data_IF_758449906744
#
_entry.id   IF_758449906744
#
_cell.length_a   1.000
_cell.length_b   1.000
_cell.length_c   1.000
_cell.angle_alpha   90.00
_cell.angle_beta   90.00
_cell.angle_gamma   90.00
#
_symmetry.space_group_name_H-M   'P 1'
#
loop_
_entity.id
_entity.type
_entity.pdbx_description
1 polymer ?
#
# COMPACT_ATOMS: atom_id res chain seq x y z
N UNK A 1 -15.19 -16.45 9.51
CA UNK A 1 -14.14 -14.98 9.45
C UNK A 1 -12.87 -15.49 9.67
N UNK A 2 -11.79 -15.03 9.44
CA UNK A 2 -10.20 -14.22 9.54
C UNK A 2 -9.67 -13.97 10.21
N UNK A 3 -8.94 -14.11 11.33
CA UNK A 3 -7.97 -13.07 12.03
C UNK A 3 -7.25 -12.74 11.08
N UNK A 4 -6.46 -11.24 10.69
CA UNK A 4 -5.79 -10.73 10.08
C UNK A 4 -5.18 -9.79 11.46
N UNK A 5 -3.53 -10.43 10.76
CA UNK A 5 -2.83 -9.95 12.67
C UNK A 5 -2.03 -8.98 11.96
N UNK A 6 -1.77 -7.48 12.91
CA UNK A 6 -0.91 -6.80 12.50
C UNK A 6 0.43 -7.36 12.66
N UNK A 7 1.26 -6.75 11.48
CA UNK A 7 3.05 -7.18 12.06
C UNK A 7 3.44 -6.72 13.38
N UNK A 8 4.55 -6.94 13.82
CA UNK A 8 5.03 -7.20 14.56
C UNK A 8 5.52 -6.26 14.99
N UNK A 9 6.41 -5.56 16.23
CA UNK A 9 6.98 -4.55 16.10
C UNK A 9 8.56 -4.47 15.79
N UNK A 10 8.49 -5.35 14.88
CA UNK A 10 10.12 -6.03 14.47
C UNK A 10 10.41 -5.51 12.75
N UNK A 11 11.79 -5.06 12.67
CA UNK A 11 12.48 -4.20 11.88
C UNK A 11 12.64 -5.09 10.89
N UNK A 12 12.69 -4.94 9.61
CA UNK A 12 12.71 -5.81 8.65
C UNK A 12 14.64 -5.46 8.22
N UNK A 13 15.27 -6.55 7.61
CA UNK A 13 16.18 -7.02 7.17
C UNK A 13 16.49 -6.55 5.55
N UNK A 14 15.84 -7.08 4.86
CA UNK A 14 15.15 -6.95 3.57
C UNK A 14 13.86 -7.33 3.04
N UNK A 15 13.03 -6.65 1.99
CA UNK A 15 11.95 -6.36 2.23
C UNK A 15 11.76 -6.56 0.76
N UNK A 16 10.65 -7.47 -0.10
CA UNK A 16 10.58 -7.25 -1.44
C UNK A 16 9.14 -7.60 -1.68
N UNK A 17 8.60 -6.55 -2.24
CA UNK A 17 6.84 -6.41 -2.03
C UNK A 17 6.63 -6.63 -4.17
N UNK A 18 6.27 -7.57 -4.80
CA UNK A 18 6.39 -7.61 -5.93
C UNK A 18 4.79 -8.37 -5.94
N UNK A 19 4.36 -8.83 -6.92
CA UNK A 19 2.73 -9.08 -7.84
C UNK A 19 3.27 -10.62 -8.89
N UNK A 20 2.76 -11.39 -8.52
CA UNK A 20 2.37 -12.63 -8.61
C UNK A 20 1.21 -12.56 -10.10
N UNK A 21 1.23 -12.65 -11.23
CA UNK A 21 -0.11 -12.92 -12.13
C UNK A 21 0.31 -13.94 -12.69
N UNK A 22 -0.38 -15.07 -12.70
CA UNK A 22 -0.47 -16.65 -12.75
C UNK A 22 -1.05 -16.43 -14.73
N UNK A 23 -0.15 -16.80 -15.33
CA UNK A 23 -0.49 -16.22 -16.38
C UNK A 23 -0.51 -18.53 -17.35
N UNK A 24 -1.66 -18.70 -17.77
CA UNK A 24 -1.88 -20.13 -18.46
C UNK A 24 -1.51 -19.42 -19.96
N UNK A 25 -0.07 -20.75 -20.11
CA UNK A 25 0.68 -20.96 -21.49
C UNK A 25 -0.37 -22.02 -22.31
N UNK A 26 -1.01 -21.57 -23.46
CA UNK A 26 -0.78 -23.23 -24.09
C UNK A 26 -0.67 -23.01 -25.49
N UNK A 27 -0.09 -24.07 -26.35
CA UNK A 27 -0.51 -23.99 -28.07
C UNK A 27 -0.64 -24.31 -28.60
N UNK A 28 -1.29 -23.97 -29.74
CA UNK A 28 -2.42 -25.20 -30.44
C UNK A 28 -1.53 -25.98 -31.36
N UNK A 29 -1.68 -27.51 -30.95
CA UNK A 29 -1.45 -28.42 -32.05
C UNK A 29 -1.18 -28.18 -33.43
N UNK A 30 -2.20 -27.35 -33.74
CA UNK A 30 -2.71 -27.35 -35.44
C UNK A 30 -2.24 -26.44 -36.24
N UNK A 31 -2.12 -25.05 -35.40
CA UNK A 31 -1.42 -24.07 -36.01
C UNK A 31 0.03 -23.39 -35.34
N UNK A 32 0.55 -24.25 -34.27
CA UNK A 32 1.39 -24.25 -33.70
C UNK A 32 1.59 -22.37 -32.90
N UNK A 33 0.45 -22.12 -32.84
CA UNK A 33 -0.14 -20.57 -32.23
C UNK A 33 0.02 -20.51 -30.57
N UNK A 34 0.53 -19.62 -29.86
CA UNK A 34 0.88 -19.69 -28.77
C UNK A 34 -0.69 -18.61 -27.98
N UNK A 35 -1.42 -19.16 -27.37
CA UNK A 35 -2.25 -19.01 -26.39
C UNK A 35 -1.81 -18.38 -25.15
N UNK A 36 -2.18 -17.07 -24.62
CA UNK A 36 -2.10 -16.93 -23.59
C UNK A 36 -3.70 -16.51 -22.57
N UNK A 37 -3.61 -17.01 -21.41
CA UNK A 37 -4.79 -16.93 -20.44
C UNK A 37 -4.13 -16.28 -19.42
N UNK A 38 -4.66 -15.10 -18.85
CA UNK A 38 -4.74 -14.34 -17.16
C UNK A 38 -6.27 -14.39 -16.63
N UNK A 39 -6.71 -15.34 -16.60
CA UNK A 39 -8.15 -15.68 -16.09
C UNK A 39 -7.82 -15.32 -14.74
N UNK A 40 -6.56 -15.66 -14.00
CA UNK A 40 -6.45 -15.86 -12.68
C UNK A 40 -6.13 -14.58 -12.38
N UNK A 41 -7.00 -14.36 -10.75
CA UNK A 41 -6.68 -12.70 -10.35
C UNK A 41 -5.16 -12.22 -10.20
N UNK A 42 -4.78 -11.79 -10.67
CA UNK A 42 -3.14 -11.06 -10.07
C UNK A 42 -3.24 -11.03 -8.13
N UNK A 43 -2.52 -11.63 -7.56
CA UNK A 43 -1.89 -10.92 -5.88
C UNK A 43 -0.38 -10.59 -5.98
N UNK A 44 -0.23 -10.28 -5.21
CA UNK A 44 0.77 -9.63 -4.53
C UNK A 44 1.49 -10.65 -3.53
N UNK A 45 3.06 -10.74 -3.77
CA UNK A 45 4.24 -11.15 -2.97
C UNK A 45 4.96 -10.82 -1.94
N UNK A 46 4.84 -10.75 -1.27
CA UNK A 46 6.08 -10.44 -0.05
C UNK A 46 7.11 -11.24 0.32
N UNK A 47 8.18 -10.91 0.69
CA UNK A 47 9.73 -11.89 0.85
C UNK A 47 10.23 -11.01 2.02
N UNK A 48 9.99 -11.36 3.11
CA UNK A 48 10.61 -10.53 4.17
C UNK A 48 11.45 -11.68 5.14
N UNK A 49 12.66 -10.45 4.80
CA UNK A 49 14.05 -11.42 5.98
C UNK A 49 13.99 -10.51 7.62
N UNK A 50 14.36 -11.06 8.28
CA UNK A 50 14.18 -10.27 10.04
C UNK A 50 15.49 -10.89 10.80
N UNK A 51 16.00 -10.09 10.96
CA UNK A 51 17.12 -10.40 12.27
C UNK A 51 17.39 -9.47 13.35
N UNK A 52 18.30 -9.69 14.05
CA UNK A 52 18.34 -9.05 15.51
C UNK A 52 18.42 -7.79 15.53
N UNK A 53 17.95 -6.63 14.97
CA UNK A 53 17.76 -5.42 15.72
C UNK A 53 17.57 -5.20 16.88
N UNK A 54 16.61 -5.87 17.56
CA UNK A 54 15.97 -5.70 18.97
C UNK A 54 16.02 -7.18 20.18
N UNK A 55 16.37 -7.20 21.31
CA UNK A 55 16.30 -7.99 22.08
C UNK A 55 15.44 -8.86 21.89
N UNK A 56 13.84 -8.35 22.21
CA UNK A 56 12.71 -8.74 21.81
C UNK A 56 11.94 -9.84 20.79
N UNK A 57 12.45 -9.22 19.49
CA UNK A 57 12.58 -9.14 18.21
C UNK A 57 11.87 -11.40 17.79
N UNK A 58 12.71 -11.81 18.37
CA UNK A 58 12.78 -13.22 17.98
C UNK A 58 11.41 -13.44 19.37
N UNK A 59 11.23 -13.09 20.04
CA UNK A 59 9.97 -13.49 21.16
C UNK A 59 8.97 -13.30 20.08
N UNK A 60 8.51 -12.06 19.34
CA UNK A 60 7.62 -11.35 18.88
C UNK A 60 7.47 -12.49 17.44
N UNK A 61 8.59 -12.62 17.04
CA UNK A 61 8.23 -13.85 15.83
C UNK A 61 8.21 -14.80 16.43
N UNK A 62 8.09 -15.77 17.10
CA UNK A 62 7.60 -17.40 17.77
C UNK A 62 6.29 -16.29 18.34
N UNK A 63 5.78 -15.43 18.83
CA UNK A 63 4.35 -15.50 18.90
C UNK A 63 3.69 -15.51 17.56
N UNK A 64 3.88 -14.38 16.87
CA UNK A 64 3.44 -14.53 15.55
C UNK A 64 3.25 -15.75 14.57
N UNK A 65 4.22 -16.86 14.93
CA UNK A 65 4.01 -18.28 14.54
C UNK A 65 3.09 -19.14 15.45
N UNK A 66 2.66 -18.66 16.42
CA UNK A 66 1.53 -19.64 16.93
C UNK A 66 0.49 -19.11 16.98
N UNK A 67 0.19 -17.83 16.58
CA UNK A 67 -0.56 -16.91 15.90
C UNK A 67 -1.55 -17.61 14.49
N UNK A 68 -0.37 -17.78 13.78
CA UNK A 68 -0.46 -18.34 12.46
C UNK A 68 -0.60 -19.59 12.31
N UNK A 69 -0.42 -20.30 13.56
CA UNK A 69 -0.23 -21.96 13.35
C UNK A 69 -1.49 -22.49 13.37
N UNK A 70 -1.63 -23.86 12.49
CA UNK A 70 -3.03 -23.79 11.65
C UNK A 70 -3.37 -23.82 10.33
N UNK A 71 -2.41 -22.51 9.87
CA UNK A 71 -2.77 -21.77 8.55
C UNK A 71 -4.08 -21.68 8.09
N UNK A 72 -4.79 -21.20 9.17
CA UNK A 72 -6.22 -20.28 9.18
C UNK A 72 -6.04 -19.01 9.49
N UNK A 73 -4.66 -18.17 9.60
CA UNK A 73 -4.91 -16.83 10.00
C UNK A 73 -3.71 -15.91 9.08
N UNK A 74 -4.01 -14.93 8.86
CA UNK A 74 -3.06 -14.03 7.87
C UNK A 74 -2.65 -12.83 8.67
N UNK A 75 -1.37 -12.25 7.78
CA UNK A 75 -0.86 -10.86 8.49
C UNK A 75 -1.36 -9.58 7.58
N UNK A 76 -1.53 -8.73 8.67
CA UNK A 76 -1.59 -7.65 7.48
C UNK A 76 -0.19 -7.08 7.19
N UNK A 77 0.62 -6.51 6.25
CA UNK A 77 1.47 -5.99 5.83
C UNK A 77 1.61 -4.96 4.80
N UNK A 78 2.42 -4.10 4.99
CA UNK A 78 2.44 -2.65 4.51
C UNK A 78 3.70 -2.40 3.49
N UNK A 79 3.70 -1.85 2.01
CA UNK A 79 4.85 -2.27 1.14
C UNK A 79 5.82 -0.61 1.40
N UNK A 80 6.90 -1.45 1.17
CA UNK A 80 8.27 -0.32 1.61
C UNK A 80 8.53 -0.17 0.66
N UNK A 81 9.29 1.55 0.62
CA UNK A 81 10.03 1.95 -0.29
C UNK A 81 10.84 1.21 -0.77
N UNK A 82 11.00 1.27 -2.39
CA UNK A 82 12.34 0.85 -2.69
C UNK A 82 13.51 1.57 -3.30
N UNK A 83 13.46 2.25 -2.93
CA UNK A 83 14.80 3.55 -3.67
C UNK A 83 14.91 3.84 -2.05
N UNK A 84 16.40 3.70 -1.37
CA UNK A 84 16.69 4.70 -0.16
C UNK A 84 17.40 6.01 -0.11
N UNK A 85 16.95 6.61 -1.42
CA UNK A 85 17.33 7.86 -1.48
C UNK A 85 15.98 8.54 -1.58
N UNK A 86 14.62 8.08 -0.96
CA UNK A 86 13.28 8.69 -1.22
C UNK A 86 13.13 10.29 -0.87
N UNK A 87 12.68 11.30 -1.71
CA UNK A 87 12.69 12.64 -1.27
C UNK A 87 12.25 12.65 0.16
N UNK A 88 12.68 13.69 0.96
CA UNK A 88 11.48 13.79 2.73
C UNK A 88 11.10 15.17 2.22
N UNK A 89 9.75 14.52 2.36
CA UNK A 89 8.98 16.28 2.84
C UNK A 89 8.52 15.82 3.91
N UNK A 90 8.13 17.47 5.06
CA UNK A 90 7.73 17.75 5.97
C UNK A 90 6.20 17.11 6.09
N UNK A 91 5.41 16.59 6.93
CA UNK A 91 4.17 15.50 7.16
C UNK A 91 3.01 16.95 6.76
N UNK A 92 2.21 15.97 5.96
CA UNK A 92 1.20 17.42 5.12
C UNK A 92 1.37 17.93 3.93
N UNK A 93 2.83 17.95 3.53
CA UNK A 93 3.18 18.45 2.45
C UNK A 93 2.60 18.25 0.95
N UNK A 94 3.00 15.99 0.66
CA UNK A 94 2.56 15.58 -0.26
C UNK A 94 0.73 15.44 0.34
N UNK A 95 0.76 14.71 1.15
CA UNK A 95 -1.02 14.09 1.75
C UNK A 95 -1.46 15.18 2.73
N UNK A 96 -3.24 15.37 2.64
CA UNK A 96 -4.25 16.22 3.42
C UNK A 96 -4.57 15.36 3.81
N UNK A 97 -4.07 15.16 5.25
CA UNK A 97 -4.52 14.28 6.18
C UNK A 97 -5.88 14.92 6.90
N UNK A 98 -7.25 13.81 6.62
CA UNK A 98 -8.16 14.14 7.52
C UNK A 98 -8.09 14.92 8.93
N UNK A 99 -8.88 15.84 9.20
CA UNK A 99 -8.75 17.14 10.40
C UNK A 99 -9.79 16.14 11.31
N UNK A 100 -9.59 15.73 12.17
CA UNK A 100 -10.63 15.53 13.40
C UNK A 100 -10.57 16.72 14.46
N UNK A 101 -12.30 17.24 14.68
CA UNK A 101 -12.03 18.25 15.55
C UNK A 101 -12.20 17.51 17.03
N UNK A 102 -10.98 17.99 17.93
CA UNK A 102 -11.24 17.01 18.86
C UNK A 102 -11.83 18.24 19.76
N UNK A 103 -12.79 17.48 20.91
CA UNK A 103 -14.04 18.09 21.36
C UNK A 103 -13.87 19.25 22.16
N UNK A 104 -13.70 20.10 21.55
CA UNK A 104 -13.85 21.12 22.62
C UNK A 104 -14.63 21.83 23.71
N UNK A 105 -14.45 22.55 25.17
CA UNK A 105 -14.79 22.57 26.19
C UNK A 105 -16.32 23.48 25.74
N UNK A 106 -16.70 23.92 24.49
CA UNK A 106 -17.36 25.27 24.34
C UNK A 106 -18.63 24.66 23.79
N UNK A 107 -19.83 25.50 22.92
CA UNK A 107 -21.15 25.39 22.06
C UNK A 107 -20.14 25.32 21.03
N UNK A 108 -20.23 24.20 19.83
CA UNK A 108 -19.89 23.96 18.58
C UNK A 108 -20.18 25.37 17.66
N UNK A 109 -19.27 26.05 17.32
CA UNK A 109 -19.33 27.00 16.69
C UNK A 109 -19.28 26.69 15.32
N UNK A 110 -19.66 25.90 14.62
CA UNK A 110 -20.04 25.45 13.45
C UNK A 110 -21.35 24.57 13.01
N UNK A 111 -22.30 24.64 14.48
CA UNK A 111 -23.49 24.30 13.89
C UNK A 111 -24.03 24.32 12.81
N UNK A 112 -24.38 22.83 11.53
CA UNK A 112 -24.98 23.15 10.41
C UNK A 112 -26.12 23.91 10.35
N UNK A 113 -26.54 25.16 9.49
CA UNK A 113 -27.02 25.79 9.38
C UNK A 113 -28.56 25.58 8.75
N UNK A 114 -28.04 24.31 7.62
CA UNK A 114 -29.17 23.58 7.04
C UNK A 114 -28.91 21.98 6.62
N UNK A 115 -29.84 21.26 6.55
CA UNK A 115 -29.73 19.93 6.51
C UNK A 115 -28.40 20.24 5.03
N UNK A 116 -27.21 19.52 5.11
CA UNK A 116 -26.19 19.19 4.23
C UNK A 116 -25.58 18.06 4.23
N UNK A 117 -24.63 17.22 3.40
CA UNK A 117 -23.99 15.99 3.15
C UNK A 117 -22.66 16.66 4.38
N UNK A 118 -22.11 15.78 4.87
CA UNK A 118 -21.09 15.56 5.82
C UNK A 118 -20.13 16.60 5.16
N UNK A 119 -19.19 17.40 5.51
CA UNK A 119 -17.92 18.41 5.41
C UNK A 119 -16.66 17.74 5.85
N UNK A 120 -15.99 17.65 5.28
CA UNK A 120 -14.43 16.87 5.99
C UNK A 120 -13.88 17.72 5.71
N UNK A 121 -13.02 18.33 6.78
CA UNK A 121 -12.13 19.20 6.86
C UNK A 121 -10.50 18.39 6.66
N UNK A 122 -9.81 19.09 5.97
CA UNK A 122 -8.28 18.14 6.49
C UNK A 122 -7.31 19.35 6.25
N UNK A 123 -6.18 18.48 7.16
CA UNK A 123 -4.95 19.54 7.60
C UNK A 123 -3.76 19.66 6.50
N UNK A 124 -3.33 20.09 5.97
CA UNK A 124 -2.29 20.73 4.97
C UNK A 124 -3.31 21.24 3.54
N UNK A 125 -2.42 21.55 2.32
CA UNK A 125 -3.14 22.04 1.55
C UNK A 125 -3.33 20.60 0.48
N UNK A 126 -4.02 20.59 0.01
CA UNK A 126 -5.03 19.85 -1.38
C UNK A 126 -3.76 19.36 -2.42
N UNK A 127 -3.49 18.30 -2.26
CA UNK A 127 -2.75 17.88 -3.44
C UNK A 127 -4.16 17.59 -4.63
N UNK A 128 -4.34 18.35 -5.47
CA UNK A 128 -4.84 17.89 -6.43
C UNK A 128 -4.97 17.50 -7.63
N UNK A 129 -5.52 16.96 -7.87
CA UNK A 129 -5.43 15.55 -9.47
C UNK A 129 -6.42 16.29 -10.37
N UNK A 130 -5.87 15.50 -11.65
CA UNK A 130 -6.91 15.38 -12.84
C UNK A 130 -6.04 14.28 -13.86
N UNK A 131 -6.96 13.28 -14.34
CA UNK A 131 -6.86 12.27 -15.21
C UNK A 131 -6.41 12.93 -16.37
N UNK A 132 -5.20 13.01 -17.43
CA UNK A 132 -4.71 13.76 -18.21
C UNK A 132 -4.23 11.95 -19.27
N UNK A 133 -4.44 11.14 -18.91
CA UNK A 133 -4.64 10.39 -19.92
C UNK A 133 -4.95 10.04 -21.23
N UNK A 134 -4.31 9.85 -22.75
CA UNK A 134 -5.40 9.06 -23.25
C UNK A 134 -6.19 7.99 -23.08
N UNK A 135 -7.69 7.98 -23.43
CA UNK A 135 -8.62 6.49 -23.57
C UNK A 135 -7.73 5.68 -23.78
N UNK A 136 -7.68 4.68 -22.95
CA UNK A 136 -6.82 3.19 -22.92
C UNK A 136 -5.26 3.29 -22.78
N UNK A 137 -4.72 4.28 -22.22
CA UNK A 137 -3.37 4.34 -22.38
C UNK A 137 -2.70 3.54 -20.69
N UNK A 138 -1.87 2.70 -21.36
CA UNK A 138 -1.24 1.83 -19.84
C UNK A 138 -0.03 2.31 -20.78
N UNK A 139 1.06 2.83 -19.24
CA UNK A 139 0.58 3.39 -18.27
C UNK A 139 -0.58 4.87 -17.96
N UNK A 140 -1.27 4.92 -17.14
CA UNK A 140 -2.25 5.90 -16.74
C UNK A 140 -1.21 7.07 -15.95
N UNK A 141 -1.78 7.67 -16.63
CA UNK A 141 -0.84 9.71 -16.25
C UNK A 141 -1.93 10.14 -15.59
N UNK A 142 -1.86 11.21 -14.71
CA UNK A 142 -2.62 11.90 -13.57
C UNK A 142 -1.56 13.08 -13.65
N UNK A 143 -2.44 14.51 -14.17
CA UNK A 143 -1.78 15.66 -13.83
C UNK A 143 -1.96 15.94 -12.03
N UNK A 144 -0.83 16.41 -11.30
CA UNK A 144 -0.85 16.73 -10.30
C UNK A 144 -0.49 18.49 -10.00
N UNK A 145 -1.60 19.06 -9.18
CA UNK A 145 -0.94 20.15 -8.91
C UNK A 145 -0.84 20.63 -7.14
N UNK A 146 -0.20 21.67 -6.70
CA UNK A 146 -0.27 22.08 -5.39
C UNK A 146 1.09 21.35 -4.60
N UNK A 147 2.04 20.82 -5.87
CA UNK A 147 3.49 20.05 -5.23
C UNK A 147 4.43 21.50 -5.20
N UNK A 148 5.88 21.13 -4.16
CA UNK A 148 6.28 22.33 -3.96
C UNK A 148 6.93 22.22 -5.18
N UNK A 149 7.79 23.35 -5.94
CA UNK A 149 8.18 23.73 -7.36
C UNK A 149 9.46 23.24 -7.43
N UNK A 150 9.67 23.02 -9.15
CA UNK A 150 11.21 22.33 -9.58
C UNK A 150 11.70 21.66 -8.59
N UNK A 151 10.80 20.15 -8.74
CA UNK A 151 12.20 19.57 -7.59
C UNK A 151 11.55 17.95 -7.84
N UNK A 152 12.07 16.91 -7.36
CA UNK A 152 11.85 15.36 -7.65
C UNK A 152 11.16 15.48 -6.50
N UNK A 153 9.78 14.75 -6.60
CA UNK A 153 8.39 14.85 -5.73
C UNK A 153 8.57 13.06 -5.43
N UNK A 154 8.90 12.33 -6.34
CA UNK A 154 8.69 10.83 -6.16
C UNK A 154 9.56 10.33 -6.91
N UNK A 155 9.93 8.80 -7.01
CA UNK A 155 10.59 8.30 -7.77
C UNK A 155 9.81 6.85 -7.90
N UNK A 156 10.29 6.19 -9.16
CA UNK A 156 9.31 5.04 -9.57
C UNK A 156 9.57 3.77 -8.30
N UNK A 157 8.45 2.75 -8.40
CA UNK A 157 8.63 1.89 -6.96
C UNK A 157 7.55 2.64 -5.73
N UNK A 158 7.43 3.85 -5.62
CA UNK A 158 7.02 4.35 -4.51
C UNK A 158 5.66 4.59 -5.12
N UNK A 159 4.82 4.37 -4.24
CA UNK A 159 3.16 4.68 -3.88
C UNK A 159 2.28 6.06 -4.39
N UNK A 160 1.28 6.02 -5.12
CA UNK A 160 0.40 7.23 -5.15
C UNK A 160 -0.78 6.55 -4.30
N UNK A 161 -1.77 7.30 -3.31
CA UNK A 161 -3.31 6.82 -2.94
C UNK A 161 -4.37 7.78 -3.53
N UNK A 162 -5.18 7.40 -4.99
CA UNK A 162 -5.58 8.45 -5.72
C UNK A 162 -7.18 8.34 -4.72
N UNK A 163 -7.66 9.35 -4.25
CA UNK A 163 -9.03 9.51 -4.15
C UNK A 163 -10.18 10.16 -4.92
N UNK A 164 -11.11 9.14 -5.15
CA UNK A 164 -12.56 9.59 -6.10
C UNK A 164 -13.14 11.05 -5.26
N UNK A 165 -14.10 11.23 -6.10
CA UNK A 165 -15.20 11.71 -5.79
C UNK A 165 -16.08 11.65 -4.48
N UNK A 166 -16.16 10.05 -4.18
CA UNK A 166 -16.03 9.60 -2.32
C UNK A 166 -15.25 9.29 -1.94
N UNK A 167 -14.51 10.32 -0.99
CA UNK A 167 -12.69 9.94 -0.20
C UNK A 167 -13.34 8.40 0.49
N UNK A 168 -14.15 7.84 0.80
CA UNK A 168 -13.69 6.27 1.11
C UNK A 168 -13.36 5.73 -0.15
N UNK A 169 -13.63 6.07 -1.14
CA UNK A 169 -13.35 5.22 -2.71
C UNK A 169 -11.74 5.83 -3.01
N UNK A 170 -10.97 5.09 -2.44
CA UNK A 170 -9.32 5.42 -2.85
C UNK A 170 -8.64 3.87 -3.16
N UNK A 171 -7.71 4.51 -4.31
CA UNK A 171 -6.66 3.09 -5.08
C UNK A 171 -5.58 3.87 -4.78
N UNK A 172 -5.03 2.56 -4.39
CA UNK A 172 -3.26 2.51 -4.13
C UNK A 172 -2.86 2.05 -5.31
N UNK A 173 -1.60 2.67 -6.01
CA UNK A 173 -1.27 2.61 -7.50
C UNK A 173 0.59 3.26 -7.20
N UNK A 174 1.15 2.34 -8.09
CA UNK A 174 2.96 2.12 -7.97
C UNK A 174 3.01 3.32 -8.99
N UNK A 175 3.95 4.00 -8.87
CA UNK A 175 4.39 5.08 -9.61
C UNK A 175 6.03 5.00 -10.51
N UNK A 176 5.49 4.82 -12.09
CA UNK A 176 6.09 4.62 -12.60
C UNK A 176 7.33 5.23 -13.53
N UNK A 177 7.45 6.15 -13.57
CA UNK A 177 8.63 7.04 -13.85
C UNK A 177 8.49 8.07 -12.38
N UNK A 178 9.44 8.68 -12.39
CA UNK A 178 10.15 9.94 -11.58
C UNK A 178 8.89 10.82 -12.11
N UNK A 179 8.93 11.83 -10.64
CA UNK A 179 7.79 12.47 -10.47
C UNK A 179 8.37 14.19 -10.36
N UNK A 180 8.67 15.02 -11.39
CA UNK A 180 9.45 16.29 -11.34
C UNK A 180 8.35 17.41 -11.30
N UNK A 181 8.03 18.03 -10.33
CA UNK A 181 7.76 19.34 -10.49
C UNK A 181 8.15 20.56 -11.39
N UNK A 182 7.15 21.35 -11.87
CA UNK A 182 7.42 22.42 -12.74
C UNK A 182 7.77 24.06 -11.85
N UNK A 183 7.93 24.61 -12.41
CA UNK A 183 8.04 26.02 -12.13
C UNK A 183 6.67 26.47 -11.38
N UNK A 184 5.87 26.35 -11.31
CA UNK A 184 4.34 26.50 -11.20
C UNK A 184 4.01 25.14 -10.20
N UNK A 185 4.60 24.16 -9.49
CA UNK A 185 4.54 23.31 -8.71
C UNK A 185 3.55 21.96 -8.97
N UNK A 186 3.48 21.73 -10.50
CA UNK A 186 3.13 21.26 -11.36
C UNK A 186 3.26 19.75 -12.38
N UNK A 187 2.86 18.61 -11.84
CA UNK A 187 3.98 17.42 -12.23
C UNK A 187 2.70 16.39 -12.99
N UNK A 188 3.47 15.20 -13.57
CA UNK A 188 2.53 14.56 -14.58
C UNK A 188 2.94 12.97 -13.90
N UNK A 189 1.78 12.63 -12.85
CA UNK A 189 2.54 11.05 -12.01
C UNK A 189 1.97 9.76 -13.24
N UNK A 190 2.77 8.98 -13.72
CA UNK A 190 2.57 8.15 -14.33
C UNK A 190 2.41 7.02 -13.44
N UNK A 191 1.18 6.16 -13.33
CA UNK A 191 1.14 5.21 -12.49
C UNK A 191 0.38 3.93 -13.00
N UNK A 192 0.84 3.04 -12.84
CA UNK A 192 0.30 1.44 -12.74
C UNK A 192 -0.86 1.38 -13.24
N UNK A 193 -1.38 0.66 -14.39
CA UNK A 193 -2.64 0.13 -14.37
C UNK A 193 -3.43 0.99 -15.26
N UNK A 194 -5.09 1.09 -15.11
CA UNK A 194 -5.51 1.91 -15.64
C UNK A 194 -6.23 3.22 -15.19
N UNK A 195 -6.47 4.08 -16.65
CA UNK A 195 -7.07 5.42 -16.43
C UNK A 195 -8.24 5.41 -15.26
N UNK A 196 -7.80 6.31 -13.97
CA UNK A 196 -8.78 6.15 -12.93
C UNK A 196 -10.10 7.76 -13.28
N UNK A 197 -11.19 7.37 -13.71
CA UNK A 197 -12.11 8.43 -13.61
C UNK A 197 -12.50 8.89 -12.49
N UNK A 198 -12.88 10.27 -12.31
CA UNK A 198 -13.05 11.22 -11.91
C UNK A 198 -12.04 11.43 -10.57
N UNK A 199 -10.97 11.60 -10.67
CA UNK A 199 -9.97 11.81 -9.60
C UNK A 199 -10.60 13.50 -8.83
N UNK A 200 -9.98 13.27 -7.79
CA UNK A 200 -10.32 14.80 -7.24
C UNK A 200 -8.90 15.06 -6.45
N UNK A 201 -8.22 13.83 -5.85
CA UNK A 201 -6.63 14.06 -4.93
C UNK A 201 -6.11 12.83 -5.01
N UNK A 202 -5.05 12.92 -4.82
CA UNK A 202 -3.98 12.64 -4.59
C UNK A 202 -3.52 12.24 -3.43
N UNK A 203 -2.62 11.40 -2.58
CA UNK A 203 -1.51 11.41 -1.61
C UNK A 203 -0.55 10.86 -2.25
N UNK A 204 0.94 11.26 -2.50
CA UNK A 204 1.78 11.36 -2.67
C UNK A 204 2.98 10.31 -1.54
N UNK A 205 3.65 9.25 -1.70
CA UNK A 205 4.69 8.30 -0.89
C UNK A 205 3.81 7.89 -0.09
N UNK A 206 2.40 6.92 -0.38
CA UNK A 206 1.74 6.38 0.79
C UNK A 206 2.27 4.63 0.90
N UNK A 207 1.82 4.28 1.36
CA UNK A 207 2.38 2.72 1.15
C UNK A 207 0.49 1.95 0.92
N UNK A 208 1.24 1.06 0.17
CA UNK A 208 0.11 -0.15 -0.16
C UNK A 208 -0.31 -1.27 1.02
N UNK A 209 -1.43 -1.40 1.16
CA UNK A 209 -1.52 -2.36 2.87
C UNK A 209 -2.69 -3.39 2.10
N UNK A 210 -1.83 -5.05 2.06
CA UNK A 210 -2.74 -6.03 2.13
C UNK A 210 -2.91 -6.99 3.27
N UNK A 211 -3.74 -8.06 3.20
CA UNK A 211 -3.32 -9.32 4.02
C UNK A 211 -3.07 -10.26 3.35
N UNK A 212 -2.60 -10.65 3.88
CA UNK A 212 -1.06 -12.00 3.35
C UNK A 212 -1.34 -13.56 3.84
N UNK A 213 -1.67 -14.47 3.66
CA UNK A 213 -1.33 -15.98 4.10
C UNK A 213 0.27 -16.10 4.18
N UNK A 214 0.82 -17.01 4.84
CA UNK A 214 2.35 -17.28 5.04
C UNK A 214 2.58 -18.54 4.47
N UNK A 215 3.17 -18.75 3.38
CA UNK A 215 3.12 -20.08 2.42
C UNK A 215 3.83 -20.78 2.74
N UNK A 216 5.14 -20.64 4.18
CA UNK A 216 5.43 -21.16 4.87
C UNK A 216 6.19 -20.50 6.18
N UNK A 217 6.15 -21.44 7.26
CA UNK A 217 6.42 -20.62 8.71
C UNK A 217 7.60 -21.19 8.92
N UNK A 218 8.64 -19.91 8.68
CA UNK A 218 10.21 -20.32 8.96
C UNK A 218 10.24 -21.18 9.94
N UNK A 219 11.34 -21.99 10.09
CA UNK A 219 12.29 -22.57 11.33
C UNK A 219 13.60 -21.34 11.71
N UNK A 220 14.22 -20.80 12.35
CA UNK A 220 15.27 -20.60 13.44
C UNK A 220 15.60 -21.06 13.97
N UNK A 221 16.32 -22.02 13.93
CA UNK A 221 17.37 -22.55 15.14
C UNK A 221 18.75 -21.82 14.78
N UNK A 222 18.83 -21.68 16.12
CA UNK A 222 20.01 -20.56 16.87
C UNK A 222 21.09 -21.34 17.34
N UNK A 223 22.11 -21.11 16.90
CA UNK A 223 23.41 -21.56 17.72
C UNK A 223 23.65 -20.09 18.66
N UNK A 224 24.24 -20.91 20.04
CA UNK A 224 24.46 -20.12 21.35
C UNK A 224 24.92 -18.83 20.87
N UNK A 225 24.75 -17.73 21.40
CA UNK A 225 25.57 -16.62 20.95
C UNK A 225 25.30 -16.15 19.80
N UNK A 226 24.71 -16.98 18.81
CA UNK A 226 24.83 -16.15 17.19
C UNK A 226 23.89 -15.51 17.34
N UNK A 227 23.15 -14.69 15.53
CA UNK A 227 22.20 -13.80 15.19
C UNK A 227 20.86 -14.95 14.84
N UNK A 228 19.75 -14.42 14.95
CA UNK A 228 19.00 -14.95 14.52
C UNK A 228 18.15 -14.83 13.35
N UNK A 229 17.45 -15.27 12.43
CA UNK A 229 17.14 -15.04 10.89
C UNK A 229 15.72 -15.61 10.58
N UNK A 230 14.84 -15.25 10.31
CA UNK A 230 13.56 -15.52 9.94
C UNK A 230 13.27 -15.33 8.45
N UNK A 231 13.36 -15.83 7.80
CA UNK A 231 12.73 -15.85 6.24
C UNK A 231 11.28 -15.65 5.86
N UNK A 232 10.50 -15.11 5.51
CA UNK A 232 9.26 -15.36 5.04
C UNK A 232 8.90 -15.11 4.00
N UNK A 233 7.71 -15.50 3.45
CA UNK A 233 7.07 -15.91 2.31
C UNK A 233 5.84 -15.92 2.31
N UNK A 234 4.95 -14.77 1.60
CA UNK A 234 3.56 -14.46 1.89
C UNK A 234 3.20 -14.36 0.73
N UNK A 235 1.71 -14.85 0.06
CA UNK A 235 0.47 -14.39 -0.96
C UNK A 235 -0.67 -13.68 -0.43
N UNK A 236 -0.80 -12.88 -1.41
CA UNK A 236 -1.95 -11.86 -1.00
C UNK A 236 -3.17 -12.77 -0.97
N UNK A 237 -4.06 -12.69 0.59
CA UNK A 237 -5.70 -13.29 0.16
C UNK A 237 -6.50 -12.04 0.38
N UNK A 238 -7.44 -12.01 -0.58
CA UNK A 238 -8.75 -11.07 -0.70
C UNK A 238 -9.88 -11.27 0.20
N UNK A 239 -10.24 -10.25 0.66
CA UNK A 239 -11.62 -10.46 1.55
C UNK A 239 -12.62 -11.56 1.30
N UNK A 240 -12.99 -11.59 0.07
CA UNK A 240 -14.24 -12.18 -0.68
C UNK A 240 -14.04 -13.75 -1.27
N UNK A 241 -12.63 -13.87 -0.95
CA UNK A 241 -11.44 -15.65 -0.77
C UNK A 241 -12.05 -15.95 1.06
N UNK A 242 -12.61 -15.87 1.62
CA UNK A 242 -12.57 -15.94 2.92
C UNK A 242 -14.30 -15.49 3.47
N UNK A 243 -14.54 -15.56 4.90
CA UNK A 243 -16.01 -15.44 5.48
C UNK A 243 -15.76 -14.06 5.79
N UNK A 244 -14.73 -13.24 5.21
CA UNK A 244 -14.44 -11.77 5.76
C UNK A 244 -13.58 -12.02 6.79
N UNK A 245 -12.83 -10.68 6.78
CA UNK A 245 -11.93 -10.36 7.90
C UNK A 245 -11.97 -9.69 9.53
N UNK A 246 -11.38 -9.87 10.21
CA UNK A 246 -11.56 -9.46 11.95
C UNK A 246 -9.93 -9.52 11.79
N UNK A 247 -9.72 -7.96 11.96
CA UNK A 247 -8.35 -7.16 11.96
C UNK A 247 -8.32 -7.48 13.99
N UNK A 248 -6.71 -7.71 14.03
CA UNK A 248 -6.74 -8.32 15.43
C UNK A 248 -5.03 -7.59 15.31
N UNK A 249 -4.73 -6.99 16.73
CA UNK A 249 -3.42 -6.12 16.96
C UNK A 249 -3.21 -6.72 18.14
N UNK A 250 -2.40 -7.74 18.84
CA UNK A 250 -2.53 -8.42 19.71
C UNK A 250 -0.89 -7.15 20.58
N UNK A 251 -0.27 -6.36 19.82
CA UNK A 251 1.11 -6.01 20.39
C UNK A 251 0.69 -4.49 21.06
N UNK A 252 -0.10 -3.75 20.76
CA UNK A 252 -0.58 -2.65 21.42
C UNK A 252 -1.41 -2.65 22.91
#
# INVERSE_FOLDING_TARGET
MVNVYAWPPVGFRSFEWSVDQPVAKSRSLWSNRRYISTTQRRRRVATISVSAGTTMGAGYMEALKRLLEGGTHLVRLDSFPLNPDEPEFPDGVLNSEPFEWLQGSGPDPLGWQALGGELRWFNGPPVSAVSVSPSGAIPAWVEVSGLPPSQIIAMPGQFVTIYYGDPELSVTRMIMAPVISDASGVAIVKIEGERPANIRRVHIGTQESSAFEALSIPRAPRVVNSDWFYDWSFLEVFEDETAGFVEVDPWS
#
